data_IF_798316410323
#
_entry.id   IF_798316410323
#
_cell.length_a   1.000
_cell.length_b   1.000
_cell.length_c   1.000
_cell.angle_alpha   90.00
_cell.angle_beta   90.00
_cell.angle_gamma   90.00
#
_symmetry.space_group_name_H-M   'P 1'
#
loop_
_entity.id
_entity.type
_entity.pdbx_description
1 polymer ?
#
# COMPACT_ATOMS: atom_id res chain seq x y z
N UNK A 1 -17.71 -1.15 -7.94
CA UNK A 1 -17.01 -1.38 -6.97
C UNK A 1 -15.58 -1.46 -7.11
N UNK A 2 -14.85 -1.31 -6.58
CA UNK A 2 -13.02 -1.75 -6.07
C UNK A 2 -12.34 -3.16 -6.39
N UNK A 3 -11.90 -3.83 -6.83
CA UNK A 3 -11.59 -5.05 -7.46
C UNK A 3 -10.22 -5.21 -7.21
N UNK A 4 -9.24 -5.70 -6.22
CA UNK A 4 -7.76 -5.56 -6.05
C UNK A 4 -7.47 -6.44 -6.62
N UNK A 5 -6.76 -7.15 -8.00
CA UNK A 5 -6.21 -8.28 -8.28
C UNK A 5 -4.80 -8.61 -8.11
N UNK A 6 -3.86 -7.55 -7.65
CA UNK A 6 -2.46 -7.73 -7.40
C UNK A 6 -2.10 -6.46 -6.56
N UNK A 7 -1.11 -7.08 -5.31
CA UNK A 7 -0.56 -5.83 -4.74
C UNK A 7 0.84 -5.61 -4.33
N UNK A 8 1.84 -5.25 -4.95
CA UNK A 8 3.15 -5.00 -5.35
C UNK A 8 3.45 -4.09 -3.50
N UNK A 9 4.71 -4.89 -2.93
CA UNK A 9 5.43 -4.23 -1.67
C UNK A 9 6.58 -3.93 -2.36
N UNK A 10 7.33 -2.77 -2.53
CA UNK A 10 8.46 -2.43 -2.43
C UNK A 10 9.26 -1.88 -1.22
N UNK A 11 10.54 -1.95 -0.68
CA UNK A 11 11.00 -1.71 0.39
C UNK A 11 9.90 -1.79 1.58
N UNK A 12 8.84 -2.56 2.07
CA UNK A 12 7.92 -2.55 2.69
C UNK A 12 8.06 -3.32 4.07
N UNK A 13 8.91 -2.68 5.13
CA UNK A 13 9.12 -3.77 6.24
C UNK A 13 10.58 -4.79 5.56
N UNK A 14 9.84 -5.66 5.86
CA UNK A 14 10.97 -7.20 5.31
C UNK A 14 10.97 -7.67 4.19
N UNK A 15 9.52 -6.69 3.25
CA UNK A 15 9.66 -6.99 1.80
C UNK A 15 10.42 -6.14 1.10
N UNK A 16 11.71 -6.60 0.42
CA UNK A 16 12.31 -5.92 -0.44
C UNK A 16 11.59 -5.72 -1.93
N UNK A 17 11.27 -6.94 -2.30
CA UNK A 17 10.36 -7.12 -3.65
C UNK A 17 9.25 -7.67 -3.42
N UNK A 18 7.80 -7.71 -3.05
CA UNK A 18 6.70 -8.82 -2.47
C UNK A 18 5.84 -9.03 -4.03
N UNK A 19 5.54 -9.48 -4.09
CA UNK A 19 4.01 -9.41 -4.78
C UNK A 19 3.16 -10.89 -4.50
N UNK A 20 1.45 -10.41 -4.38
CA UNK A 20 0.94 -11.36 -4.69
C UNK A 20 -0.70 -10.97 -5.33
N UNK A 21 -1.05 -12.03 -6.03
CA UNK A 21 -2.26 -11.92 -6.70
C UNK A 21 -3.29 -12.05 -5.66
N UNK A 22 -4.37 -11.66 -5.82
CA UNK A 22 -5.71 -11.38 -4.80
C UNK A 22 -6.91 -12.28 -5.65
N UNK A 23 -8.01 -13.45 -5.35
CA UNK A 23 -8.77 -13.41 -5.36
C UNK A 23 -9.91 -12.51 -4.89
N UNK A 24 -11.73 -12.70 -4.62
CA UNK A 24 -12.80 -12.30 -4.17
C UNK A 24 -12.07 -12.42 -2.55
N UNK A 25 -11.40 -13.96 -1.99
CA UNK A 25 -11.51 -14.68 -0.89
C UNK A 25 -10.05 -14.99 -0.87
N UNK A 26 -9.40 -14.59 0.50
CA UNK A 26 -7.54 -15.01 0.32
C UNK A 26 -7.10 -15.21 1.75
N UNK A 27 -6.77 -16.49 2.27
CA UNK A 27 -6.52 -16.52 3.09
C UNK A 27 -5.09 -16.78 3.40
N UNK A 28 -4.53 -15.92 4.29
CA UNK A 28 -3.07 -15.73 4.33
C UNK A 28 -2.66 -16.75 5.17
N UNK A 29 -1.74 -17.96 5.42
CA UNK A 29 -1.32 -18.75 6.33
C UNK A 29 0.30 -18.55 6.18
N UNK A 30 1.22 -19.19 7.24
CA UNK A 30 2.28 -19.26 7.25
C UNK A 30 3.23 -19.32 8.89
N UNK A 31 3.94 -19.82 8.65
CA UNK A 31 4.60 -18.87 10.27
C UNK A 31 4.43 -17.68 10.83
N UNK A 32 4.89 -18.07 12.32
CA UNK A 32 4.75 -16.40 12.98
C UNK A 32 5.83 -15.39 12.36
N UNK A 33 5.47 -14.23 12.24
CA UNK A 33 6.41 -13.23 11.41
C UNK A 33 6.59 -13.68 9.88
N UNK A 34 6.35 -14.12 9.42
CA UNK A 34 6.38 -14.39 7.95
C UNK A 34 5.91 -13.33 6.74
N UNK A 35 5.42 -12.40 7.51
CA UNK A 35 4.77 -11.12 6.65
C UNK A 35 3.56 -10.91 7.04
N UNK A 36 2.41 -12.21 7.05
CA UNK A 36 0.88 -11.91 7.07
C UNK A 36 0.59 -10.88 7.46
N UNK A 37 1.12 -10.24 9.04
CA UNK A 37 0.20 -9.22 9.20
C UNK A 37 1.23 -7.49 8.39
N UNK A 38 1.95 -7.52 7.79
CA UNK A 38 2.48 -6.79 7.21
C UNK A 38 1.80 -6.62 5.70
N UNK A 39 1.54 -7.85 5.36
CA UNK A 39 0.57 -7.86 3.96
C UNK A 39 -0.73 -6.74 4.34
N UNK A 40 -1.32 -6.94 5.26
CA UNK A 40 -2.49 -6.40 6.12
C UNK A 40 -2.51 -5.28 5.91
N UNK A 41 -1.18 -4.68 6.55
CA UNK A 41 -0.92 -3.22 7.13
C UNK A 41 -0.75 -2.58 5.25
N UNK A 42 -0.27 -3.19 4.64
CA UNK A 42 -0.14 -2.36 3.14
C UNK A 42 -1.66 -1.89 2.57
N UNK A 43 -2.58 -3.14 2.91
CA UNK A 43 -3.77 -3.30 2.63
C UNK A 43 -4.56 -1.67 2.94
N UNK A 44 -4.28 -1.73 4.39
CA UNK A 44 -5.08 -0.74 5.34
C UNK A 44 -4.44 0.74 4.81
N UNK A 45 -3.11 0.52 4.62
CA UNK A 45 -2.27 1.92 3.73
C UNK A 45 -2.88 2.39 2.79
N UNK A 46 -3.08 1.62 1.96
CA UNK A 46 -3.88 1.61 0.40
C UNK A 46 -5.19 2.00 0.76
N UNK A 47 -5.86 1.39 1.69
CA UNK A 47 -7.32 1.64 1.71
C UNK A 47 -7.64 2.93 1.89
N UNK A 48 -6.39 3.85 2.64
CA UNK A 48 -6.89 5.22 3.45
C UNK A 48 -6.29 5.98 2.09
N UNK A 49 -5.07 5.65 1.28
CA UNK A 49 -4.64 6.37 -0.06
C UNK A 49 -6.30 6.52 -0.85
N UNK A 50 -6.51 4.96 -0.98
CA UNK A 50 -7.67 5.26 -2.25
C UNK A 50 -8.98 6.15 -1.79
N UNK A 51 -8.91 5.66 -0.68
CA UNK A 51 -10.55 6.89 0.24
C UNK A 51 -10.09 8.95 -0.33
N UNK A 52 -9.15 9.16 0.25
CA UNK A 52 -8.26 10.43 -0.27
C UNK A 52 -8.04 10.51 -1.51
N UNK A 53 -8.24 10.13 -2.48
CA UNK A 53 -7.92 9.90 -3.65
C UNK A 53 -9.53 9.77 -4.46
N UNK A 54 -10.17 9.17 -3.59
CA UNK A 54 -11.87 9.55 -4.30
C UNK A 54 -12.22 10.74 -4.10
N UNK A 55 -11.78 11.50 -2.80
CA UNK A 55 -12.27 12.77 -1.98
C UNK A 55 -11.52 14.24 -2.85
N UNK A 56 -10.12 13.63 -3.25
CA UNK A 56 -9.43 15.01 -3.21
C UNK A 56 -9.13 14.66 -4.88
N UNK A 57 -8.49 16.28 -5.66
CA UNK A 57 -7.42 15.76 -6.20
C UNK A 57 -6.51 15.54 -6.14
N UNK A 58 -5.41 15.02 -6.76
CA UNK A 58 -3.81 14.86 -6.07
C UNK A 58 -2.99 16.12 -6.24
N UNK A 59 -2.19 15.92 -5.38
CA UNK A 59 -1.52 17.65 -5.20
C UNK A 59 0.32 17.24 -5.73
N UNK A 60 0.94 18.57 -6.06
CA UNK A 60 2.51 17.98 -6.28
C UNK A 60 3.23 17.63 -5.09
N UNK A 61 3.74 16.46 -4.90
CA UNK A 61 4.81 16.19 -3.90
C UNK A 61 5.63 16.31 -4.20
N UNK A 62 7.50 16.55 -3.46
CA UNK A 62 8.38 15.25 -3.60
C UNK A 62 8.79 14.16 -3.74
N UNK A 63 9.06 13.78 -4.56
CA UNK A 63 9.76 12.46 -4.39
C UNK A 63 10.76 11.97 -4.09
N UNK A 64 11.31 10.73 -3.28
CA UNK A 64 12.52 10.85 -2.96
C UNK A 64 13.44 10.96 -3.48
N UNK A 65 13.52 10.85 -4.80
CA UNK A 65 14.48 10.96 -5.82
C UNK A 65 14.83 12.37 -6.06
N UNK A 66 14.18 13.40 -5.77
CA UNK A 66 14.19 14.37 -5.84
C UNK A 66 13.51 15.22 -7.02
N UNK A 67 12.73 14.36 -7.63
CA UNK A 67 11.54 15.14 -8.39
C UNK A 67 10.28 15.07 -7.80
N UNK A 68 9.49 16.24 -8.38
CA UNK A 68 8.26 16.18 -8.04
C UNK A 68 7.12 15.38 -8.83
N UNK A 69 6.19 14.91 -8.22
CA UNK A 69 5.34 14.46 -8.64
C UNK A 69 3.89 14.27 -8.05
N UNK A 70 2.25 13.87 -8.82
CA UNK A 70 1.00 13.82 -8.46
C UNK A 70 1.26 12.79 -7.42
N UNK A 71 0.70 13.22 -5.91
CA UNK A 71 0.51 12.35 -4.81
C UNK A 71 -0.80 12.79 -4.15
N UNK A 72 -0.76 11.85 -2.58
CA UNK A 72 -1.55 12.09 -1.54
C UNK A 72 -0.81 12.28 -0.46
N UNK A 73 -0.97 13.10 0.67
CA UNK A 73 -0.20 13.06 1.76
C UNK A 73 -1.66 12.29 2.79
N UNK A 74 -1.00 10.91 3.27
CA UNK A 74 -1.99 10.42 3.44
C UNK A 74 -1.22 10.20 5.55
N UNK A 75 -2.15 10.46 6.29
CA UNK A 75 -2.31 10.38 7.92
C UNK A 75 -2.29 9.16 7.65
N UNK A 76 -1.02 8.59 8.43
CA UNK A 76 -0.74 6.96 9.28
C UNK A 76 -1.17 7.24 10.05
N UNK A 77 -0.88 8.42 11.12
CA UNK A 77 -1.13 7.75 12.84
C UNK A 77 -2.48 7.54 13.72
N UNK A 78 -3.52 7.39 12.66
CA UNK A 78 -4.70 7.11 13.37
C UNK A 78 -4.80 5.00 12.94
N UNK A 79 -3.68 5.02 11.91
CA UNK A 79 -3.49 3.41 11.50
C UNK A 79 -2.84 2.67 12.28
N UNK A 80 -3.50 1.35 12.87
CA UNK A 80 -2.81 0.39 13.67
C UNK A 80 -1.63 -0.39 12.94
N UNK A 81 -0.77 0.32 12.50
CA UNK A 81 0.66 -0.28 11.36
C UNK A 81 1.97 0.27 12.68
N UNK A 82 2.86 -0.86 12.17
CA UNK A 82 4.29 0.00 12.33
C UNK A 82 4.69 0.86 11.33
N UNK A 83 4.38 2.46 11.23
CA UNK A 83 5.10 3.42 10.35
C UNK A 83 6.05 3.49 10.26
N UNK A 84 6.95 3.16 11.37
CA UNK A 84 8.75 3.51 11.31
C UNK A 84 9.34 2.59 9.70
N UNK A 85 8.30 2.31 9.17
CA UNK A 85 9.55 1.68 7.74
C UNK A 85 8.35 1.71 6.44
N UNK A 86 7.87 2.61 6.33
CA UNK A 86 6.89 2.66 5.33
C UNK A 86 7.31 3.97 4.26
N UNK A 87 8.18 3.52 2.91
CA UNK A 87 8.83 3.93 2.40
C UNK A 87 8.44 4.39 0.92
N UNK A 88 7.59 3.43 0.25
CA UNK A 88 7.04 3.38 -0.68
C UNK A 88 6.17 2.42 -1.23
N UNK A 89 4.64 2.54 -1.30
CA UNK A 89 3.94 1.69 -1.94
C UNK A 89 3.34 2.20 -3.37
N UNK A 90 3.83 1.71 -4.29
CA UNK A 90 3.45 1.78 -5.66
C UNK A 90 2.33 0.45 -6.01
N UNK A 91 0.91 0.70 -6.54
CA UNK A 91 0.03 0.02 -6.73
C UNK A 91 -0.21 0.60 -8.30
N UNK A 92 -0.31 -0.47 -9.29
CA UNK A 92 -0.87 -0.56 -10.74
C UNK A 92 -2.34 -1.48 -10.74
N UNK A 93 -3.21 -0.24 -10.88
CA UNK A 93 -4.54 -0.65 -10.75
C UNK A 93 -4.74 -1.79 -12.72
N UNK A 94 -4.62 -2.51 -12.52
CA UNK A 94 -4.96 -3.57 -13.12
C UNK A 94 -6.64 -3.69 -13.47
N UNK A 95 -7.22 -2.51 -14.66
CA UNK A 95 -8.42 -2.17 -15.24
C UNK A 95 -8.77 -4.09 -16.36
N UNK A 96 -9.30 -4.34 -15.58
CA UNK A 96 -10.44 -5.47 -16.75
C UNK A 96 -11.55 -5.02 -17.01
#
# INVERSE_FOLDING_TARGET
MIHLSNITCKNYKSFINYSVSLNEFNILVGPNNAGKSTIIGALKILSEGLKKARYNKPVLINHINGNQTYGYHIDLKDLPIATENVFLTTMTKVQL
#
